data_IF_046073200956
#
_entry.id   IF_046073200956
#
_cell.length_a   1.000
_cell.length_b   1.000
_cell.length_c   1.000
_cell.angle_alpha   90.00
_cell.angle_beta   90.00
_cell.angle_gamma   90.00
#
_symmetry.space_group_name_H-M   'P 1'
#
loop_
_entity.id
_entity.type
_entity.pdbx_description
1 polymer ?
#
# COMPACT_ATOMS: atom_id res chain seq x y z
N UNK A 1 -62.65 -47.54 5.18
CA UNK A 1 -61.52 -49.14 5.73
C UNK A 1 -60.30 -48.87 5.95
N UNK A 2 -59.60 -49.28 6.88
CA UNK A 2 -57.73 -49.14 6.76
C UNK A 2 -57.62 -50.82 6.74
N UNK A 3 -56.53 -51.08 6.15
CA UNK A 3 -55.09 -51.24 6.80
C UNK A 3 -54.04 -50.60 5.57
N UNK A 4 -52.98 -50.72 6.78
CA UNK A 4 -52.29 -50.64 7.87
C UNK A 4 -50.79 -51.26 8.16
N UNK A 5 -50.15 -50.65 8.73
CA UNK A 5 -48.35 -50.98 8.94
C UNK A 5 -47.63 -51.12 7.72
N UNK A 6 -46.24 -50.57 7.87
CA UNK A 6 -45.38 -51.47 9.17
C UNK A 6 -44.25 -49.86 9.67
N UNK A 7 -43.67 -50.05 10.36
CA UNK A 7 -42.57 -49.54 11.14
C UNK A 7 -41.46 -49.96 10.59
N UNK A 8 -40.36 -49.40 10.55
CA UNK A 8 -38.63 -49.50 10.15
C UNK A 8 -37.85 -47.78 11.16
N UNK A 9 -37.93 -48.11 11.97
CA UNK A 9 -36.39 -47.29 12.72
C UNK A 9 -35.27 -47.93 12.32
N UNK A 10 -34.22 -47.23 11.17
CA UNK A 10 -33.05 -47.16 11.25
C UNK A 10 -32.46 -45.99 12.14
N UNK A 11 -32.00 -46.46 13.30
CA UNK A 11 -30.93 -45.55 13.74
C UNK A 11 -29.54 -45.20 12.95
N UNK A 12 -29.43 -43.76 12.67
CA UNK A 12 -27.72 -43.64 12.56
C UNK A 12 -27.06 -43.71 13.60
N UNK A 13 -25.83 -44.09 12.85
CA UNK A 13 -24.75 -44.15 14.65
C UNK A 13 -24.33 -42.46 13.93
N UNK A 14 -24.27 -41.47 15.28
CA UNK A 14 -23.30 -40.38 15.44
C UNK A 14 -21.94 -41.28 15.44
N UNK A 15 -20.85 -41.32 14.52
CA UNK A 15 -19.42 -41.55 14.40
C UNK A 15 -18.91 -39.97 14.50
N UNK A 16 -18.46 -39.32 15.21
CA UNK A 16 -17.03 -38.33 15.58
C UNK A 16 -16.23 -38.47 15.32
N UNK A 17 -15.36 -39.36 14.94
CA UNK A 17 -14.30 -39.45 14.99
C UNK A 17 -13.70 -40.34 13.56
N UNK A 18 -13.56 -39.93 12.74
CA UNK A 18 -12.51 -40.07 11.41
C UNK A 18 -12.24 -38.92 10.04
N UNK A 19 -11.78 -37.70 10.64
CA UNK A 19 -11.70 -36.28 9.81
C UNK A 19 -10.03 -36.01 9.75
N UNK A 20 -9.04 -36.17 10.51
CA UNK A 20 -8.25 -36.48 10.80
C UNK A 20 -6.76 -37.33 10.62
N UNK A 21 -7.01 -37.48 9.04
CA UNK A 21 -5.71 -38.45 8.42
C UNK A 21 -6.04 -37.71 7.35
N UNK A 22 -5.23 -37.14 6.78
CA UNK A 22 -5.25 -36.64 5.53
C UNK A 22 -5.20 -35.26 4.83
N UNK A 23 -4.32 -34.62 5.88
CA UNK A 23 -3.16 -33.27 5.26
C UNK A 23 -1.85 -33.81 5.34
N UNK A 24 -1.34 -34.08 4.50
CA UNK A 24 -0.16 -34.36 3.97
C UNK A 24 0.92 -33.06 4.08
N UNK A 25 1.77 -33.20 4.80
CA UNK A 25 2.70 -31.93 4.92
C UNK A 25 2.99 -31.51 3.18
N UNK A 26 1.97 -30.78 2.80
CA UNK A 26 2.97 -29.99 1.62
C UNK A 26 3.98 -29.19 1.56
N UNK A 27 5.23 -29.49 2.64
CA UNK A 27 5.98 -28.32 2.39
C UNK A 27 5.91 -27.29 1.28
N UNK A 28 5.94 -26.42 1.81
CA UNK A 28 6.17 -24.95 0.83
C UNK A 28 7.48 -25.45 0.54
N UNK A 29 8.33 -25.89 -1.03
CA UNK A 29 9.37 -25.72 -1.62
C UNK A 29 9.15 -24.57 -1.88
N UNK A 30 10.48 -23.39 -0.98
CA UNK A 30 10.87 -22.16 -1.03
C UNK A 30 11.48 -22.48 -2.58
N UNK A 31 11.08 -21.50 -3.73
CA UNK A 31 12.08 -21.76 -4.85
C UNK A 31 14.00 -21.05 -4.09
N UNK A 32 14.51 -21.97 -4.30
CA UNK A 32 15.88 -21.39 -3.68
C UNK A 32 16.06 -20.03 -4.79
N UNK A 33 16.00 -19.35 -4.41
CA UNK A 33 16.67 -17.78 -5.03
C UNK A 33 18.00 -18.15 -5.30
N UNK A 34 18.57 -18.23 -6.31
CA UNK A 34 19.93 -18.29 -6.86
C UNK A 34 20.67 -16.83 -6.04
N UNK A 35 21.42 -17.29 -5.18
CA UNK A 35 22.85 -15.90 -4.74
C UNK A 35 22.33 -15.08 -6.12
N UNK A 36 22.12 -14.24 -6.51
CA UNK A 36 22.14 -13.25 -7.61
C UNK A 36 23.51 -12.58 -6.96
N UNK A 37 24.67 -13.05 -8.15
CA UNK A 37 26.19 -11.91 -7.88
C UNK A 37 26.26 -10.84 -7.17
N UNK A 38 27.10 -10.80 -6.44
CA UNK A 38 27.48 -9.84 -5.31
C UNK A 38 27.92 -8.48 -5.95
N UNK A 39 28.35 -8.50 -7.43
CA UNK A 39 28.85 -7.80 -7.88
C UNK A 39 27.90 -6.82 -8.88
N UNK A 40 27.96 -5.66 -8.23
CA UNK A 40 27.89 -4.15 -8.98
C UNK A 40 26.30 -3.90 -8.57
N UNK A 41 25.64 -3.77 -7.33
CA UNK A 41 24.46 -3.00 -6.68
C UNK A 41 25.19 -2.40 -4.92
N UNK A 42 26.12 -3.01 -5.02
CA UNK A 42 26.72 -2.10 -3.56
C UNK A 42 28.03 -0.97 -3.40
N UNK A 43 28.77 -1.03 -4.95
CA UNK A 43 29.54 -0.24 -4.98
C UNK A 43 29.43 1.46 -4.35
N UNK A 44 28.09 1.56 -4.47
CA UNK A 44 27.86 3.50 -4.23
C UNK A 44 27.45 3.81 -3.18
N UNK A 45 26.88 2.18 -1.90
CA UNK A 45 26.80 2.59 -0.34
C UNK A 45 27.86 2.23 0.41
N UNK A 46 28.12 3.17 1.61
CA UNK A 46 28.53 2.45 2.57
C UNK A 46 28.23 1.20 3.37
N UNK A 47 28.73 0.46 3.42
CA UNK A 47 27.75 -1.31 3.86
C UNK A 47 27.59 -0.85 5.32
N UNK A 48 26.81 -1.84 6.20
CA UNK A 48 26.27 -1.29 6.90
C UNK A 48 27.22 -1.16 8.69
N UNK A 49 28.47 -2.42 8.60
CA UNK A 49 29.37 -1.63 9.53
C UNK A 49 30.69 -1.20 9.30
N UNK A 50 30.38 0.15 8.28
CA UNK A 50 31.05 1.11 8.46
C UNK A 50 30.71 2.08 9.02
N UNK A 51 29.00 1.78 9.29
CA UNK A 51 28.62 2.97 10.49
C UNK A 51 29.28 3.04 11.90
N UNK A 52 29.65 4.12 12.30
CA UNK A 52 29.63 4.33 13.81
C UNK A 52 29.62 4.11 14.85
N UNK A 53 28.28 2.75 15.55
CA UNK A 53 27.51 2.00 15.88
C UNK A 53 27.52 0.80 15.98
N UNK A 54 27.99 0.60 17.73
CA UNK A 54 28.11 -0.66 18.01
C UNK A 54 26.71 -1.44 17.25
N UNK A 55 27.12 -2.33 16.57
CA UNK A 55 25.49 -3.27 15.78
C UNK A 55 25.46 -4.44 16.90
N UNK A 56 26.41 -4.74 17.64
CA UNK A 56 26.30 -5.75 18.40
C UNK A 56 25.99 -5.34 20.12
N UNK A 57 25.12 -4.39 20.61
CA UNK A 57 24.99 -4.09 21.94
C UNK A 57 23.97 -4.45 22.21
N UNK A 58 23.07 -5.44 21.51
CA UNK A 58 21.87 -6.04 21.85
C UNK A 58 21.70 -7.42 21.10
N UNK A 59 23.26 -7.99 20.95
CA UNK A 59 23.24 -9.19 20.68
C UNK A 59 22.44 -10.32 21.26
N UNK A 60 21.75 -10.92 21.08
CA UNK A 60 20.96 -12.86 21.69
C UNK A 60 19.49 -12.00 22.23
N UNK A 61 19.33 -10.76 21.64
CA UNK A 61 17.69 -10.59 22.00
C UNK A 61 16.81 -11.05 20.67
N UNK A 62 15.41 -10.71 20.75
CA UNK A 62 14.63 -11.31 19.72
C UNK A 62 13.63 -10.33 19.30
N UNK A 63 13.52 -9.61 18.66
CA UNK A 63 12.31 -8.42 18.39
C UNK A 63 11.46 -9.17 17.06
N UNK A 64 10.06 -9.62 17.43
CA UNK A 64 8.83 -9.58 16.79
C UNK A 64 8.81 -8.11 15.90
N UNK A 65 8.71 -8.48 14.28
CA UNK A 65 8.25 -8.07 13.16
C UNK A 65 6.55 -8.46 12.87
N UNK A 66 6.08 -7.23 12.45
CA UNK A 66 4.50 -7.91 12.42
C UNK A 66 4.32 -6.73 10.94
N UNK A 67 3.48 -7.32 9.75
CA UNK A 67 3.47 -6.26 8.94
C UNK A 67 2.09 -7.27 7.84
N UNK A 68 2.00 -6.66 7.17
CA UNK A 68 0.91 -6.76 5.71
C UNK A 68 1.93 -7.74 4.97
N UNK A 69 1.54 -8.69 4.10
CA UNK A 69 1.89 -9.47 2.74
C UNK A 69 1.77 -8.14 1.58
N UNK A 70 3.04 -7.59 1.37
CA UNK A 70 3.66 -6.28 0.80
C UNK A 70 4.70 -6.77 -0.22
N UNK A 71 4.72 -5.61 -1.23
CA UNK A 71 6.57 -5.91 -2.16
C UNK A 71 7.47 -5.62 -0.54
N UNK A 72 6.79 -4.80 0.22
CA UNK A 72 8.31 -3.91 1.40
C UNK A 72 8.42 -5.70 2.26
N UNK A 73 7.36 -6.43 2.38
CA UNK A 73 7.63 -7.55 3.79
C UNK A 73 8.32 -8.69 2.75
N UNK A 74 7.91 -8.81 1.37
CA UNK A 74 8.49 -9.37 0.28
C UNK A 74 10.03 -9.36 0.19
N UNK A 75 10.65 -7.89 -0.05
CA UNK A 75 12.09 -7.88 -0.48
C UNK A 75 12.59 -7.55 0.87
N UNK A 76 12.40 -7.34 2.37
CA UNK A 76 13.04 -6.85 3.27
C UNK A 76 13.23 -8.40 3.95
N UNK A 77 12.62 -9.65 3.77
CA UNK A 77 12.69 -10.84 4.57
C UNK A 77 13.73 -11.83 4.09
N UNK A 78 14.04 -11.76 2.89
CA UNK A 78 15.09 -12.44 2.84
C UNK A 78 16.86 -11.85 3.24
N UNK A 79 16.60 -10.75 3.24
CA UNK A 79 17.62 -9.74 3.75
C UNK A 79 18.11 -9.86 5.73
N UNK A 80 16.85 -10.19 6.28
CA UNK A 80 16.51 -10.50 8.09
C UNK A 80 18.07 -11.22 8.45
N UNK A 81 18.83 -13.16 7.93
CA UNK A 81 19.86 -13.37 8.51
C UNK A 81 20.88 -12.19 7.88
N UNK A 82 20.89 -11.27 7.60
CA UNK A 82 22.44 -10.39 7.13
C UNK A 82 22.43 -9.69 8.37
N UNK A 83 21.31 -8.87 8.58
CA UNK A 83 20.51 -7.95 10.39
C UNK A 83 21.36 -8.69 11.04
N UNK A 84 20.53 -10.30 11.54
CA UNK A 84 20.92 -11.11 12.53
C UNK A 84 22.76 -11.60 12.47
N UNK A 85 23.38 -11.68 11.43
CA UNK A 85 25.00 -11.52 11.04
C UNK A 85 25.50 -10.62 11.58
N UNK A 86 25.12 -8.94 11.49
CA UNK A 86 25.62 -8.11 11.45
C UNK A 86 25.01 -7.86 13.16
N UNK A 87 23.68 -7.43 13.56
CA UNK A 87 23.91 -7.48 14.98
C UNK A 87 23.77 -8.65 16.40
N UNK A 88 23.42 -10.00 16.19
CA UNK A 88 23.48 -10.84 17.00
C UNK A 88 22.04 -10.74 16.98
N UNK A 89 21.09 -9.77 16.79
CA UNK A 89 19.41 -9.62 16.98
C UNK A 89 19.02 -10.59 15.82
N UNK A 90 17.76 -11.55 16.62
CA UNK A 90 16.80 -12.61 16.01
C UNK A 90 16.01 -11.77 15.53
N UNK A 91 15.01 -12.14 14.68
CA UNK A 91 13.60 -11.61 13.78
C UNK A 91 12.66 -12.26 13.44
N UNK A 92 11.92 -12.43 14.55
CA UNK A 92 10.74 -13.01 13.92
C UNK A 92 9.57 -12.45 13.41
N UNK A 93 9.26 -13.51 12.66
CA UNK A 93 8.39 -12.54 11.20
C UNK A 93 6.84 -12.76 12.08
N UNK A 94 5.74 -11.95 11.33
CA UNK A 94 4.69 -12.07 11.47
C UNK A 94 3.59 -11.44 10.59
N UNK A 95 3.82 -11.93 9.02
CA UNK A 95 3.06 -11.16 7.93
C UNK A 95 1.82 -12.20 7.38
N UNK A 96 0.70 -11.28 7.59
CA UNK A 96 -0.31 -11.31 7.44
C UNK A 96 -0.98 -11.05 5.71
N UNK A 97 -2.50 -11.26 5.58
CA UNK A 97 -3.14 -10.43 4.23
C UNK A 97 -3.30 -9.38 4.84
N UNK A 98 -3.11 -8.58 4.02
CA UNK A 98 -3.06 -6.81 4.62
C UNK A 98 -4.82 -6.69 5.27
N UNK A 99 -5.78 -6.90 4.92
CA UNK A 99 -7.50 -7.12 5.55
C UNK A 99 -7.56 -7.73 7.02
N UNK A 100 -6.55 -9.30 7.33
CA UNK A 100 -6.66 -9.73 7.93
C UNK A 100 -5.42 -8.72 9.12
N UNK A 101 -4.67 -8.20 8.82
CA UNK A 101 -3.03 -7.70 9.67
C UNK A 101 -3.87 -6.29 9.99
N UNK A 102 -4.56 -5.38 9.04
CA UNK A 102 -5.17 -3.91 9.69
C UNK A 102 -6.08 -3.77 10.49
N UNK A 103 -7.09 -5.34 10.35
CA UNK A 103 -8.25 -5.42 11.05
C UNK A 103 -7.76 -6.38 13.00
N UNK A 104 -6.76 -6.87 12.93
CA UNK A 104 -6.25 -7.46 14.04
C UNK A 104 -5.28 -6.53 15.17
N UNK A 105 -4.32 -5.68 14.25
CA UNK A 105 -3.01 -4.67 14.40
C UNK A 105 -4.02 -3.84 15.71
N UNK A 106 -5.02 -3.32 15.50
CA UNK A 106 -5.35 -1.90 16.46
C UNK A 106 -5.72 -2.50 17.84
N UNK A 107 -6.52 -3.65 17.46
CA UNK A 107 -7.27 -4.52 19.07
C UNK A 107 -5.69 -4.92 19.40
N UNK A 108 -4.89 -5.61 19.07
CA UNK A 108 -3.79 -5.98 19.74
C UNK A 108 -3.13 -4.60 20.48
N UNK A 109 -2.91 -3.48 19.66
CA UNK A 109 -2.24 -2.85 20.40
C UNK A 109 -3.18 -1.52 21.62
N UNK A 110 -4.21 -1.45 21.30
CA UNK A 110 -5.38 -0.93 22.29
C UNK A 110 -5.14 -1.87 23.83
N UNK A 111 -5.09 -3.08 23.77
CA UNK A 111 -4.91 -4.22 24.77
C UNK A 111 -3.67 -3.96 25.47
N UNK A 112 -3.08 -2.99 24.53
CA UNK A 112 -1.56 -2.98 25.59
C UNK A 112 -0.51 -3.66 25.19
N UNK A 113 -0.42 -4.88 24.25
CA UNK A 113 0.30 -5.45 24.14
C UNK A 113 1.66 -5.11 23.95
N UNK A 114 2.88 -5.75 24.79
CA UNK A 114 4.16 -5.58 23.90
C UNK A 114 4.91 -6.09 22.88
N UNK A 115 3.93 -6.78 21.78
CA UNK A 115 4.31 -7.28 20.70
C UNK A 115 2.93 -7.03 20.00
N UNK A 116 3.51 -6.76 18.73
CA UNK A 116 5.00 -6.86 17.94
C UNK A 116 5.75 -5.75 18.37
N UNK A 117 7.49 -5.83 18.25
CA UNK A 117 8.38 -4.81 18.76
C UNK A 117 8.40 -3.75 17.44
N UNK A 118 8.10 -3.92 16.05
CA UNK A 118 8.07 -3.33 14.87
C UNK A 118 6.85 -4.00 14.00
N UNK A 119 5.91 -2.92 13.93
CA UNK A 119 5.42 -2.71 12.82
C UNK A 119 4.99 -1.71 11.48
N UNK A 120 4.31 -2.77 10.50
CA UNK A 120 3.77 -1.28 9.74
C UNK A 120 2.30 -0.82 9.93
N UNK A 121 2.53 0.24 9.71
CA UNK A 121 0.96 0.89 9.71
C UNK A 121 0.83 2.14 8.94
N UNK A 122 -0.39 2.55 8.98
CA UNK A 122 -1.11 3.36 7.85
C UNK A 122 -1.99 4.49 8.28
N UNK A 123 -2.65 3.91 9.63
CA UNK A 123 -3.73 4.82 10.16
C UNK A 123 -3.05 5.48 11.30
N UNK A 124 -1.67 6.76 10.96
CA UNK A 124 -0.76 7.21 11.92
C UNK A 124 -1.59 7.63 13.22
N UNK A 125 -2.47 8.89 12.90
CA UNK A 125 -3.31 9.55 13.58
C UNK A 125 -4.03 9.11 14.83
N UNK A 126 -4.42 8.07 14.29
CA UNK A 126 -5.34 7.07 15.55
C UNK A 126 -3.85 6.49 16.64
N UNK A 127 -2.74 5.73 15.59
CA UNK A 127 -1.61 5.61 16.47
C UNK A 127 -1.01 7.00 17.65
N UNK A 128 -0.74 7.25 16.60
CA UNK A 128 -0.29 8.80 17.97
C UNK A 128 -1.21 8.95 18.99
N UNK A 129 -2.40 9.28 18.39
CA UNK A 129 -3.18 9.63 19.88
C UNK A 129 -4.06 8.88 20.57
N UNK A 130 -3.36 7.46 20.49
CA UNK A 130 -3.75 6.51 21.38
C UNK A 130 -2.37 6.05 22.24
N UNK A 131 -1.40 6.52 21.80
CA UNK A 131 0.03 6.78 22.50
C UNK A 131 0.31 4.83 22.30
N UNK A 132 0.36 4.72 21.06
CA UNK A 132 0.66 2.95 20.30
C UNK A 132 2.01 3.27 19.67
N UNK A 133 2.69 4.47 19.79
CA UNK A 133 3.77 4.19 18.49
C UNK A 133 4.45 4.78 19.74
N UNK A 134 5.98 4.72 19.81
CA UNK A 134 6.68 5.02 19.75
C UNK A 134 7.54 6.16 19.46
N UNK A 135 7.91 7.42 20.21
CA UNK A 135 8.40 8.60 19.39
C UNK A 135 9.87 8.10 19.26
N UNK A 136 10.69 8.66 17.87
CA UNK A 136 12.07 8.71 17.55
C UNK A 136 12.82 9.39 17.35
N UNK A 137 12.65 10.65 17.55
CA UNK A 137 13.47 11.88 17.86
C UNK A 137 14.51 11.48 18.47
N UNK A 138 14.45 11.00 19.69
CA UNK A 138 15.39 10.96 21.00
C UNK A 138 16.05 9.43 20.43
N UNK A 139 16.04 8.21 19.21
CA UNK A 139 16.65 7.72 18.70
C UNK A 139 17.99 7.85 17.82
N UNK A 140 17.26 9.14 17.57
CA UNK A 140 17.76 9.39 15.89
C UNK A 140 19.41 10.65 16.40
N UNK A 141 18.70 11.16 17.40
CA UNK A 141 19.87 11.82 17.95
C UNK A 141 20.82 11.13 19.26
N UNK A 142 21.20 10.06 19.25
CA UNK A 142 21.76 9.31 20.11
C UNK A 142 22.52 8.58 19.41
N UNK A 143 24.17 9.10 19.34
CA UNK A 143 25.26 8.83 18.76
C UNK A 143 25.50 7.11 18.66
N UNK A 144 25.27 6.86 19.71
CA UNK A 144 25.73 4.95 20.66
C UNK A 144 24.17 4.52 19.34
N UNK A 145 23.41 4.94 18.36
CA UNK A 145 22.35 4.28 18.08
C UNK A 145 22.11 4.67 16.68
N UNK A 146 22.44 5.99 16.26
CA UNK A 146 22.58 6.37 14.90
C UNK A 146 23.62 7.39 14.72
N UNK A 147 24.22 7.16 13.58
CA UNK A 147 25.41 7.61 12.96
C UNK A 147 24.65 8.19 11.32
N UNK A 148 24.84 9.91 11.67
CA UNK A 148 23.93 10.53 10.90
C UNK A 148 24.43 10.63 9.29
N UNK A 149 25.85 10.60 9.45
CA UNK A 149 26.90 10.32 8.11
C UNK A 149 26.86 9.66 7.19
N UNK A 150 26.52 8.39 8.06
CA UNK A 150 26.03 7.16 7.34
C UNK A 150 24.48 6.96 7.18
N UNK A 151 23.40 6.90 7.96
CA UNK A 151 22.16 6.81 7.41
C UNK A 151 22.12 7.90 6.53
N UNK A 152 22.42 9.30 6.41
CA UNK A 152 22.24 10.64 5.31
C UNK A 152 20.83 10.74 5.35
N UNK A 153 20.48 11.17 5.74
CA UNK A 153 18.87 11.58 5.56
C UNK A 153 18.18 12.46 4.36
N UNK A 154 19.79 13.44 4.32
CA UNK A 154 19.37 13.90 2.77
C UNK A 154 18.98 12.99 1.77
N UNK A 155 19.41 11.56 1.40
CA UNK A 155 19.12 10.84 0.34
C UNK A 155 17.55 10.68 0.27
N UNK A 156 17.00 10.60 1.67
CA UNK A 156 15.68 10.33 1.48
C UNK A 156 14.93 11.40 0.27
N UNK A 157 14.17 10.35 -0.58
CA UNK A 157 12.89 11.27 -1.08
C UNK A 157 12.21 13.02 -0.27
N UNK A 158 12.17 13.81 -0.99
CA UNK A 158 11.14 15.27 0.36
C UNK A 158 10.40 14.64 0.58
N UNK A 159 9.35 13.83 -0.42
CA UNK A 159 8.14 13.31 0.51
C UNK A 159 7.93 12.49 1.51
N UNK A 160 9.24 11.76 2.05
CA UNK A 160 9.41 10.57 2.69
C UNK A 160 10.04 11.30 4.06
N UNK A 161 10.94 12.29 3.62
CA UNK A 161 11.26 12.98 4.71
C UNK A 161 10.60 13.80 5.86
N UNK A 162 9.69 14.79 4.65
CA UNK A 162 8.18 15.16 5.39
C UNK A 162 7.11 14.24 5.92
N UNK A 163 6.62 13.63 5.22
CA UNK A 163 5.76 12.53 5.61
C UNK A 163 5.48 11.84 7.24
N UNK A 164 6.42 11.32 7.95
CA UNK A 164 6.71 10.80 9.25
C UNK A 164 6.21 11.97 10.11
N UNK A 165 6.34 13.33 10.02
CA UNK A 165 6.52 14.70 11.20
C UNK A 165 5.28 14.44 11.42
N UNK A 166 4.75 14.36 12.94
CA UNK A 166 3.87 14.88 13.41
C UNK A 166 3.92 16.82 13.53
N UNK A 167 2.58 17.53 14.01
CA UNK A 167 2.62 18.68 14.09
C UNK A 167 3.61 19.13 14.95
N UNK A 168 3.90 18.15 16.03
CA UNK A 168 5.22 19.10 16.94
C UNK A 168 6.46 18.76 16.61
N UNK A 169 6.63 17.83 15.45
CA UNK A 169 7.88 17.93 14.66
C UNK A 169 8.28 16.55 15.57
N UNK A 170 7.64 15.80 16.16
CA UNK A 170 8.28 14.41 16.18
C UNK A 170 7.65 13.37 15.97
N UNK A 171 8.90 12.34 15.07
CA UNK A 171 8.66 11.20 14.65
C UNK A 171 8.44 10.37 15.27
N UNK A 172 6.95 9.61 14.50
CA UNK A 172 6.67 7.93 15.38
C UNK A 172 7.10 7.17 14.46
N UNK A 173 7.88 7.00 13.19
CA UNK A 173 7.39 5.82 12.36
C UNK A 173 8.54 6.21 11.34
N UNK A 174 9.04 5.55 10.39
CA UNK A 174 10.40 5.66 9.31
C UNK A 174 9.42 5.14 8.41
N UNK A 175 9.43 5.74 6.97
CA UNK A 175 8.98 5.03 5.94
C UNK A 175 9.95 4.17 5.18
N UNK A 176 9.16 3.53 4.91
CA UNK A 176 9.74 1.82 3.85
C UNK A 176 9.56 1.88 2.57
N UNK A 177 8.26 2.55 1.69
CA UNK A 177 7.97 2.26 0.71
C UNK A 177 7.66 4.18 0.12
N UNK A 178 7.46 4.05 -0.97
CA UNK A 178 7.17 5.55 -1.73
C UNK A 178 6.24 5.18 -2.57
N UNK A 179 4.88 5.67 -2.49
CA UNK A 179 3.81 5.26 -3.58
C UNK A 179 3.15 5.95 -3.75
N UNK A 180 2.65 6.40 -5.48
CA UNK A 180 1.76 6.83 -5.53
C UNK A 180 0.46 6.58 -6.95
N UNK A 181 -0.40 6.86 -7.07
CA UNK A 181 -1.34 6.28 -7.55
C UNK A 181 -0.77 6.77 -9.32
N UNK A 182 -0.83 5.33 -9.90
CA UNK A 182 -0.08 5.57 -11.40
C UNK A 182 -1.11 5.08 -12.47
N UNK A 183 -1.12 5.39 -13.47
CA UNK A 183 -2.04 4.58 -14.80
C UNK A 183 -1.42 3.87 -15.36
N UNK A 184 -1.94 2.41 -15.51
CA UNK A 184 -1.48 1.38 -16.50
C UNK A 184 -1.97 1.28 -17.35
N UNK A 185 -1.55 1.10 -18.58
CA UNK A 185 -2.06 0.87 -20.14
C UNK A 185 -1.72 -0.43 -20.64
N UNK A 186 -2.61 -1.06 -21.13
CA UNK A 186 -2.16 -2.09 -22.45
C UNK A 186 -2.17 -1.52 -23.88
N UNK A 187 -0.84 -1.09 -23.83
CA UNK A 187 -0.31 0.07 -25.52
C UNK A 187 -1.32 -0.56 -26.32
N UNK A 188 -1.37 -2.34 -26.45
CA UNK A 188 -1.43 -2.93 -27.54
C UNK A 188 -3.09 -2.71 -27.57
N UNK A 189 -3.96 -2.53 -26.44
CA UNK A 189 -5.13 -2.79 -26.72
C UNK A 189 -5.79 -1.17 -27.33
N UNK A 190 -4.93 -0.07 -27.07
CA UNK A 190 -5.04 1.38 -27.27
C UNK A 190 -4.65 1.27 -28.56
N UNK A 191 -3.87 1.39 -29.14
CA UNK A 191 -3.26 0.78 -30.43
C UNK A 191 -4.61 0.36 -31.43
N UNK A 192 -4.91 -0.67 -30.86
CA UNK A 192 -6.05 -1.65 -31.27
C UNK A 192 -7.36 -1.15 -31.84
N UNK A 193 -7.23 0.59 -31.26
CA UNK A 193 -8.35 1.52 -31.53
C UNK A 193 -8.24 2.60 -31.85
N UNK A 194 -6.73 3.16 -32.21
CA UNK A 194 -6.10 4.39 -32.64
C UNK A 194 -6.73 4.98 -31.68
N UNK A 195 -6.42 4.79 -30.07
CA UNK A 195 -6.97 5.92 -28.99
C UNK A 195 -5.05 6.14 -28.82
N UNK A 196 -5.03 7.32 -28.51
CA UNK A 196 -3.98 8.49 -27.55
C UNK A 196 -3.64 7.94 -26.18
N UNK A 197 -2.53 8.03 -26.08
CA UNK A 197 -2.63 7.94 -24.23
C UNK A 197 -3.14 9.08 -23.68
N UNK A 198 -3.74 8.84 -22.91
CA UNK A 198 -4.77 9.76 -22.09
C UNK A 198 -4.36 10.50 -20.61
N UNK A 199 -4.20 12.07 -21.15
CA UNK A 199 -3.36 12.58 -19.68
C UNK A 199 -4.69 13.40 -19.09
N UNK A 200 -6.03 13.49 -19.48
CA UNK A 200 -7.01 14.00 -19.09
C UNK A 200 -8.22 13.10 -18.27
N UNK A 201 -8.90 13.43 -17.65
CA UNK A 201 -9.95 12.70 -17.26
C UNK A 201 -11.10 12.62 -18.11
N UNK A 202 -11.18 13.38 -18.40
CA UNK A 202 -12.31 13.27 -20.03
C UNK A 202 -11.56 12.50 -21.02
N UNK A 203 -9.98 12.43 -21.36
CA UNK A 203 -9.85 11.68 -22.64
C UNK A 203 -9.77 9.81 -21.69
N UNK A 204 -9.57 10.16 -20.30
CA UNK A 204 -9.10 8.53 -20.01
C UNK A 204 -10.89 7.94 -20.36
N UNK A 205 -11.97 8.95 -20.00
CA UNK A 205 -13.32 8.40 -19.96
C UNK A 205 -13.55 7.77 -21.39
N UNK A 206 -13.28 8.49 -22.24
CA UNK A 206 -13.50 8.38 -24.28
C UNK A 206 -12.48 7.32 -24.43
N UNK A 207 -11.09 6.82 -24.17
CA UNK A 207 -10.28 5.81 -24.39
C UNK A 207 -10.80 4.87 -23.64
N UNK A 208 -11.36 4.72 -22.04
CA UNK A 208 -11.70 3.66 -21.43
C UNK A 208 -13.18 3.14 -22.31
N UNK A 209 -13.94 3.80 -22.72
CA UNK A 209 -15.31 3.51 -23.55
C UNK A 209 -15.05 2.67 -24.83
N UNK A 210 -13.84 3.38 -25.56
CA UNK A 210 -13.55 3.00 -26.85
C UNK A 210 -12.77 1.79 -26.93
N UNK A 211 -11.93 1.43 -25.78
CA UNK A 211 -11.14 0.45 -25.78
C UNK A 211 -11.82 -1.04 -25.16
N UNK A 212 -13.23 -0.73 -24.26
CA UNK A 212 -13.57 -1.97 -23.95
C UNK A 212 -14.74 -2.55 -24.98
N UNK A 213 -14.07 -4.17 -24.62
CA UNK A 213 -14.47 -5.46 -25.30
C UNK A 213 -15.61 -6.30 -24.87
N UNK A 214 -16.25 -7.00 -25.44
CA UNK A 214 -16.63 -8.25 -24.34
C UNK A 214 -16.25 -8.94 -23.60
N UNK A 215 -14.70 -8.73 -23.77
CA UNK A 215 -13.95 -10.01 -23.23
C UNK A 215 -13.36 -8.90 -22.40
N UNK A 216 -13.11 -7.61 -22.40
CA UNK A 216 -12.08 -6.81 -21.53
C UNK A 216 -12.94 -5.28 -21.08
N UNK A 217 -12.88 -4.66 -20.11
CA UNK A 217 -12.62 -4.15 -19.51
C UNK A 217 -11.79 -2.80 -20.00
N UNK A 218 -12.22 -1.56 -20.16
CA UNK A 218 -11.73 -0.39 -20.50
C UNK A 218 -10.84 0.06 -19.33
N UNK A 219 -11.43 0.00 -18.36
CA UNK A 219 -10.39 0.42 -16.92
C UNK A 219 -11.05 -0.16 -15.46
N UNK A 220 -9.86 -0.73 -14.96
CA UNK A 220 -10.48 -1.24 -13.75
C UNK A 220 -10.01 -0.16 -12.43
N UNK A 221 -10.49 0.14 -11.26
CA UNK A 221 -9.86 0.70 -10.41
C UNK A 221 -10.49 0.34 -9.03
N UNK A 222 -9.79 1.01 -7.79
CA UNK A 222 -10.80 0.08 -6.41
C UNK A 222 -12.23 0.64 -6.18
N UNK A 223 -13.19 -0.10 -5.74
CA UNK A 223 -14.34 0.70 -5.49
C UNK A 223 -15.09 0.00 -4.41
N UNK A 224 -14.37 -1.30 -3.60
CA UNK A 224 -14.89 -1.85 -2.85
C UNK A 224 -15.25 -0.79 -1.44
N UNK A 225 -16.30 -0.43 -0.88
CA UNK A 225 -16.96 -0.12 0.44
C UNK A 225 -15.91 -0.79 1.48
N UNK A 226 -14.80 0.46 1.96
CA UNK A 226 -13.84 0.30 3.15
C UNK A 226 -12.88 1.04 3.01
N UNK A 227 -12.15 1.62 3.77
CA UNK A 227 -11.04 2.84 3.79
C UNK A 227 -10.10 2.21 3.08
N UNK A 228 -9.75 0.70 2.82
CA UNK A 228 -8.14 0.51 2.06
C UNK A 228 -8.35 0.79 0.54
N UNK A 229 -10.17 0.92 0.00
CA UNK A 229 -10.33 1.04 -1.79
C UNK A 229 -9.82 2.31 -1.27
N UNK A 230 -10.10 3.62 -0.96
CA UNK A 230 -9.93 4.77 -1.06
C UNK A 230 -8.64 5.45 -1.87
N UNK A 231 -7.64 4.99 -2.23
CA UNK A 231 -6.33 5.59 -2.90
C UNK A 231 -6.55 5.99 -4.33
N UNK A 232 -7.05 5.65 -5.25
CA UNK A 232 -7.35 6.00 -6.46
C UNK A 232 -8.48 7.29 -6.14
N UNK A 233 -9.75 6.95 -5.43
CA UNK A 233 -10.55 7.94 -5.49
C UNK A 233 -9.84 9.78 -5.01
N UNK A 234 -9.32 9.39 -3.85
CA UNK A 234 -8.77 10.31 -3.24
C UNK A 234 -7.22 11.10 -4.10
N UNK A 235 -7.00 10.28 -4.94
CA UNK A 235 -6.19 10.75 -6.73
C UNK A 235 -7.21 11.88 -7.02
N UNK A 236 -8.25 11.38 -7.43
CA UNK A 236 -9.37 12.30 -8.37
C UNK A 236 -9.58 13.23 -7.84
N UNK A 237 -10.26 12.61 -5.98
CA UNK A 237 -11.00 14.24 -4.79
C UNK A 237 -9.06 15.48 -5.30
N UNK A 238 -8.47 15.09 -5.02
CA UNK A 238 -7.09 15.72 -4.88
C UNK A 238 -6.61 16.97 -6.32
N UNK A 239 -6.63 16.02 -7.34
CA UNK A 239 -6.70 16.59 -8.74
C UNK A 239 -7.91 17.22 -8.99
N UNK A 240 -9.20 17.36 -8.86
CA UNK A 240 -9.92 17.94 -8.76
C UNK A 240 -10.00 19.66 -7.98
N UNK A 241 -9.15 19.39 -7.08
CA UNK A 241 -8.98 20.68 -6.17
C UNK A 241 -9.49 20.57 -4.85
N UNK A 242 -10.16 19.06 -4.59
CA UNK A 242 -10.81 19.33 -3.20
C UNK A 242 -9.84 18.72 -2.33
N UNK A 243 -10.68 18.69 -0.87
CA UNK A 243 -9.89 17.37 -0.12
C UNK A 243 -10.75 16.66 1.16
N UNK A 244 -10.25 15.66 1.29
CA UNK A 244 -10.43 14.73 2.31
C UNK A 244 -11.27 15.61 3.70
N UNK A 245 -10.13 16.32 4.00
CA UNK A 245 -9.93 16.96 5.65
C UNK A 245 -9.48 18.43 5.97
N UNK A 246 -10.38 19.30 6.21
CA UNK A 246 -9.49 20.65 6.43
C UNK A 246 -10.09 21.06 7.82
N UNK A 247 -9.35 22.14 8.68
CA UNK A 247 -9.24 22.07 10.24
C UNK A 247 -10.30 21.41 10.70
N UNK A 248 -9.75 19.58 10.72
CA UNK A 248 -10.48 18.68 11.77
C UNK A 248 -11.66 18.68 11.08
N UNK A 249 -12.43 18.81 10.37
CA UNK A 249 -13.40 18.55 9.08
C UNK A 249 -13.61 17.86 8.30
N UNK A 250 -14.54 16.81 8.06
CA UNK A 250 -14.65 16.28 6.59
C UNK A 250 -15.40 17.70 5.81
N UNK A 251 -14.29 17.53 4.37
CA UNK A 251 -14.39 18.58 3.50
C UNK A 251 -15.32 17.86 1.78
N UNK A 252 -15.25 16.43 2.18
CA UNK A 252 -15.36 15.39 1.29
C UNK A 252 -16.51 15.44 -0.41
N UNK A 253 -17.82 16.56 0.55
CA UNK A 253 -18.61 16.93 -0.29
C UNK A 253 -18.68 17.95 -0.78
N UNK A 254 -17.54 19.03 -0.81
CA UNK A 254 -17.54 20.43 -1.41
C UNK A 254 -17.65 19.86 -3.22
N UNK A 255 -18.33 21.15 -3.95
CA UNK A 255 -18.30 20.91 -5.31
C UNK A 255 -17.29 20.06 -6.17
N UNK A 256 -16.17 20.05 -5.93
CA UNK A 256 -14.49 19.67 -6.49
C UNK A 256 -14.55 18.19 -6.32
N UNK A 257 -14.93 17.39 -5.07
CA UNK A 257 -14.65 16.27 -4.52
C UNK A 257 -16.23 15.42 -5.07
N UNK A 258 -17.41 15.89 -5.48
CA UNK A 258 -18.41 15.80 -5.82
C UNK A 258 -18.28 15.42 -6.88
N UNK A 259 -17.67 16.10 -8.03
CA UNK A 259 -17.33 16.25 -9.63
C UNK A 259 -16.27 15.09 -9.92
N UNK A 260 -15.63 15.07 -8.59
CA UNK A 260 -14.40 13.74 -8.91
C UNK A 260 -14.96 12.34 -8.69
N UNK A 261 -15.91 12.31 -7.47
CA UNK A 261 -16.77 10.99 -7.20
C UNK A 261 -17.21 10.53 -8.85
N UNK A 262 -18.18 11.70 -8.96
CA UNK A 262 -19.22 11.08 -9.91
C UNK A 262 -18.30 10.88 -11.66
N UNK A 263 -17.18 11.90 -11.92
CA UNK A 263 -16.39 11.20 -12.87
C UNK A 263 -15.59 9.19 -12.66
N UNK A 264 -15.18 9.37 -11.47
CA UNK A 264 -14.82 8.25 -10.71
C UNK A 264 -15.87 6.87 -11.26
N UNK A 265 -17.17 7.17 -10.52
CA UNK A 265 -18.47 6.61 -11.32
C UNK A 265 -18.60 6.23 -12.37
N UNK A 266 -18.79 7.48 -13.41
CA UNK A 266 -18.79 7.18 -14.87
C UNK A 266 -17.78 6.39 -15.40
N UNK A 267 -16.71 6.46 -14.74
CA UNK A 267 -15.60 5.68 -15.64
C UNK A 267 -15.78 4.25 -15.13
N UNK A 268 -15.93 3.48 -14.12
CA UNK A 268 -16.29 2.32 -13.60
C UNK A 268 -17.79 1.88 -13.82
N UNK A 269 -18.80 2.48 -13.70
CA UNK A 269 -20.05 2.30 -14.34
C UNK A 269 -20.19 1.90 -16.06
N UNK A 270 -19.41 2.98 -16.76
CA UNK A 270 -19.58 2.80 -17.91
C UNK A 270 -18.78 1.90 -18.74
N UNK A 271 -17.27 1.77 -18.30
CA UNK A 271 -16.28 1.51 -18.81
C UNK A 271 -15.25 -0.17 -17.96
N UNK A 272 -15.82 0.20 -16.46
CA UNK A 272 -15.23 -0.92 -15.65
C UNK A 272 -15.78 -2.23 -15.87
N UNK A 273 -15.09 -3.26 -15.40
CA UNK A 273 -15.24 -4.71 -14.99
C UNK A 273 -16.70 -4.86 -14.49
N UNK A 274 -17.49 -5.97 -15.34
CA UNK A 274 -18.41 -6.20 -14.18
C UNK A 274 -18.41 -6.58 -12.68
N UNK A 275 -19.27 -6.30 -11.84
CA UNK A 275 -19.33 -6.40 -10.11
C UNK A 275 -18.20 -5.67 -9.56
N UNK A 276 -17.72 -4.63 -10.14
CA UNK A 276 -16.24 -3.30 -9.84
C UNK A 276 -16.80 -2.92 -8.61
N UNK A 277 -17.52 -2.86 -8.07
CA UNK A 277 -18.36 -2.20 -6.56
C UNK A 277 -17.28 -3.16 -5.51
N UNK A 278 -16.92 -4.71 -6.03
CA UNK A 278 -16.30 -5.46 -5.12
C UNK A 278 -14.97 -5.67 -5.14
N UNK A 279 -14.10 -4.59 -5.92
CA UNK A 279 -12.92 -4.63 -6.25
C UNK A 279 -11.80 -3.94 -5.63
N UNK A 280 -10.74 -4.49 -4.30
CA UNK A 280 -9.71 -4.57 -4.02
C UNK A 280 -8.80 -4.37 -4.89
N UNK A 281 -7.43 -3.66 -4.41
CA UNK A 281 -6.09 -3.77 -5.49
C UNK A 281 -5.74 -4.92 -6.11
N UNK A 282 -6.13 -5.85 -5.24
CA UNK A 282 -5.51 -7.45 -5.93
C UNK A 282 -6.56 -7.91 -6.92
N UNK A 283 -8.01 -7.34 -6.93
CA UNK A 283 -8.57 -7.39 -8.09
C UNK A 283 -7.93 -7.06 -9.26
N UNK A 284 -7.57 -5.52 -9.16
CA UNK A 284 -7.57 -4.62 -10.17
C UNK A 284 -5.68 -5.14 -10.94
N UNK A 285 -5.30 -5.02 -9.63
CA UNK A 285 -3.76 -6.00 -10.47
C UNK A 285 -4.12 -7.75 -11.26
N UNK A 286 -5.03 -8.07 -10.38
CA UNK A 286 -4.88 -9.00 -11.56
C UNK A 286 -5.53 -9.04 -12.72
N UNK A 287 -6.55 -8.58 -13.15
CA UNK A 287 -7.23 -7.89 -14.08
C UNK A 287 -6.17 -7.34 -15.12
N UNK A 288 -5.61 -6.80 -14.73
CA UNK A 288 -4.45 -5.85 -15.69
C UNK A 288 -3.50 -6.85 -15.80
N UNK A 289 -3.34 -8.12 -15.35
CA UNK A 289 -2.08 -8.94 -15.28
C UNK A 289 -2.36 -10.20 -16.47
N UNK A 290 -3.86 -10.22 -16.43
CA UNK A 290 -4.46 -10.69 -17.37
C UNK A 290 -4.96 -10.70 -18.79
N UNK A 291 -4.70 -9.12 -19.15
CA UNK A 291 -5.42 -8.53 -19.48
C UNK A 291 -7.21 -8.22 -19.78
N UNK A 292 -7.33 -8.55 -18.94
CA UNK A 292 -9.14 -8.60 -18.79
C UNK A 292 -9.64 -7.10 -18.62
N UNK A 293 -8.19 -6.10 -18.27
CA UNK A 293 -8.63 -4.85 -18.40
C UNK A 293 -7.59 -4.01 -18.89
N UNK A 294 -8.29 -2.95 -19.56
CA UNK A 294 -6.88 -2.31 -20.86
C UNK A 294 -6.19 -1.02 -19.86
N UNK A 295 -6.64 -0.49 -19.41
CA UNK A 295 -6.24 0.62 -18.12
C UNK A 295 -6.45 0.35 -16.96
N UNK A 296 -5.47 0.56 -15.97
CA UNK A 296 -5.98 0.40 -14.51
C UNK A 296 -5.26 1.65 -13.81
N UNK A 297 -6.02 1.82 -12.59
CA UNK A 297 -5.18 2.42 -11.83
C UNK A 297 -4.97 2.53 -10.37
N UNK A 298 -3.92 2.74 -10.23
CA UNK A 298 -3.65 1.76 -8.74
C UNK A 298 -1.72 2.20 -8.54
N UNK A 299 -1.80 1.60 -7.05
CA UNK A 299 -0.17 2.24 -6.29
C UNK A 299 0.86 1.78 -7.77
N UNK A 300 1.70 2.60 -7.59
CA UNK A 300 2.82 2.38 -9.01
C UNK A 300 3.78 0.94 -8.42
N UNK A 301 4.17 0.54 -7.07
CA UNK A 301 4.39 -0.18 -6.90
C UNK A 301 3.80 -2.14 -7.22
N UNK A 302 2.94 -1.94 -8.48
CA UNK A 302 2.33 -2.77 -9.37
C UNK A 302 3.10 -3.42 -10.53
N UNK A 303 4.12 -1.72 -10.42
CA UNK A 303 4.66 -2.15 -11.87
C UNK A 303 5.94 -3.28 -11.74
N UNK A 304 6.53 -3.68 -10.91
CA UNK A 304 7.11 -5.04 -10.58
C UNK A 304 6.64 -6.36 -11.01
N UNK A 305 5.35 -6.68 -10.97
CA UNK A 305 4.86 -7.73 -11.22
C UNK A 305 4.02 -7.52 -12.90
N UNK A 306 3.61 -6.47 -12.90
CA UNK A 306 3.18 -5.97 -14.41
C UNK A 306 4.32 -6.08 -15.28
N UNK A 307 5.48 -5.40 -15.00
CA UNK A 307 6.80 -5.83 -15.84
C UNK A 307 7.17 -7.41 -16.23
N UNK A 308 6.74 -8.03 -14.90
CA UNK A 308 7.32 -9.59 -14.85
C UNK A 308 6.44 -10.46 -15.78
N UNK A 309 7.26 -10.90 -16.92
CA UNK A 309 6.64 -11.98 -18.05
C UNK A 309 6.05 -13.48 -17.08
N UNK A 310 6.81 -13.69 -16.12
CA UNK A 310 6.13 -14.52 -15.46
C UNK A 310 5.33 -14.74 -14.46
N UNK A 311 4.40 -13.60 -14.27
CA UNK A 311 3.59 -12.96 -13.57
C UNK A 311 1.77 -12.27 -15.00
N UNK A 312 2.65 -11.56 -15.64
CA UNK A 312 1.84 -10.82 -16.61
C UNK A 312 1.45 -11.47 -18.20
N UNK A 313 0.66 -11.56 -17.89
CA UNK A 313 0.09 -11.87 -19.59
C UNK A 313 0.60 -10.89 -20.69
N UNK A 314 0.28 -9.39 -19.86
CA UNK A 314 0.54 -7.49 -20.81
C UNK A 314 1.81 -7.35 -20.67
N UNK A 315 3.02 -8.14 -20.16
CA UNK A 315 4.34 -7.84 -19.63
C UNK A 315 5.18 -6.73 -20.51
N UNK A 316 5.10 -7.28 -21.77
CA UNK A 316 5.62 -6.35 -23.34
C UNK A 316 4.75 -5.31 -23.59
N UNK A 317 3.65 -5.20 -23.42
CA UNK A 317 2.85 -4.24 -23.72
C UNK A 317 2.43 -3.25 -23.20
N UNK A 318 2.46 -3.14 -21.68
CA UNK A 318 2.42 -2.98 -20.23
C UNK A 318 2.63 -1.43 -20.88
N UNK A 319 2.27 -0.44 -20.47
CA UNK A 319 2.66 0.88 -20.26
C UNK A 319 2.45 1.54 -19.22
N UNK A 320 3.33 2.62 -18.43
CA UNK A 320 2.83 3.41 -17.21
C UNK A 320 3.28 4.79 -17.37
N UNK A 321 1.66 5.41 -16.84
CA UNK A 321 1.91 7.09 -17.16
C UNK A 321 1.94 8.01 -16.21
N UNK A 322 1.85 9.21 -16.35
CA UNK A 322 1.47 9.69 -15.28
C UNK A 322 -0.01 9.56 -14.90
N UNK A 323 -0.52 10.16 -13.33
CA UNK A 323 -1.72 10.11 -12.98
C UNK A 323 -2.80 11.15 -13.73
N UNK A 324 -4.16 10.73 -14.37
CA UNK A 324 -4.86 12.01 -15.09
C UNK A 324 -5.12 13.29 -14.27
N UNK A 325 -5.57 14.29 -15.13
CA UNK A 325 -5.46 15.53 -14.18
C UNK A 325 -6.97 16.59 -14.81
N UNK A 326 -7.73 17.17 -14.45
CA UNK A 326 -8.46 18.27 -15.44
C UNK A 326 -7.41 18.70 -16.36
N UNK A 327 -8.25 19.14 -17.22
CA UNK A 327 -7.56 20.02 -18.76
C UNK A 327 -7.37 21.54 -18.12
N UNK A 328 -5.91 21.56 -18.23
CA UNK A 328 -5.94 23.56 -18.03
C UNK A 328 -5.06 23.33 -16.29
N UNK A 329 -4.48 21.77 -15.94
CA UNK A 329 -4.25 21.45 -13.75
C UNK A 329 -2.97 20.75 -14.15
N UNK A 330 -2.44 20.60 -13.62
CA UNK A 330 -1.60 19.60 -13.51
C UNK A 330 -2.05 17.98 -12.54
N UNK A 331 -1.59 17.06 -12.63
CA UNK A 331 -2.09 16.10 -11.71
C UNK A 331 -1.76 15.85 -10.17
N UNK A 332 -2.19 15.69 -9.61
CA UNK A 332 -2.09 15.52 -7.84
C UNK A 332 -2.86 13.97 -7.43
N UNK A 333 -1.56 13.48 -7.84
CA UNK A 333 -2.39 12.16 -7.44
C UNK A 333 -2.19 11.75 -6.07
N UNK A 334 -3.11 10.90 -5.40
CA UNK A 334 -2.85 10.14 -3.90
C UNK A 334 -1.11 9.73 -3.61
N UNK A 335 -0.49 9.62 -2.62
CA UNK A 335 0.69 9.29 -2.76
C UNK A 335 0.54 8.69 -1.16
N UNK A 336 1.58 7.97 -0.81
CA UNK A 336 1.34 7.11 0.74
C UNK A 336 2.93 6.38 0.67
N UNK A 337 3.28 7.06 1.98
CA UNK A 337 4.70 5.79 2.64
C UNK A 337 4.27 4.55 3.04
N UNK A 338 4.23 3.94 2.92
CA UNK A 338 4.19 3.08 4.06
C UNK A 338 5.13 3.32 5.10
N UNK A 339 4.89 3.19 6.54
CA UNK A 339 5.59 3.37 7.46
C UNK A 339 6.32 1.89 8.25
N UNK A 340 7.00 1.86 8.94
CA UNK A 340 7.50 0.82 10.27
C UNK A 340 7.25 1.98 11.77
N UNK A 341 6.87 0.79 12.34
CA UNK A 341 6.66 1.86 13.83
C UNK A 341 7.10 1.12 14.86
N UNK A 342 7.62 1.51 15.77
CA UNK A 342 7.84 0.55 16.73
C UNK A 342 6.53 0.81 18.00
N UNK A 343 6.45 -0.19 18.72
CA UNK A 343 5.27 0.02 19.88
C UNK A 343 5.93 0.49 21.05
N UNK A 344 4.85 1.52 21.75
CA UNK A 344 5.26 1.95 22.37
C UNK A 344 5.42 0.70 23.86
N UNK A 345 4.77 0.13 23.44
CA UNK A 345 4.81 -0.95 24.97
C UNK A 345 5.83 -1.87 24.67
N UNK A 346 6.68 -2.23 23.80
CA UNK A 346 8.06 -3.03 23.58
C UNK A 346 8.69 -2.66 24.52
N UNK A 347 9.17 -3.93 25.39
CA UNK A 347 10.71 -4.14 25.76
C UNK A 347 12.25 -3.92 25.08
N UNK A 348 11.86 -4.37 23.75
CA UNK A 348 12.82 -4.34 22.72
C UNK A 348 13.15 -3.02 21.90
N UNK A 349 12.92 -1.48 22.14
CA UNK A 349 12.94 -0.57 21.81
C UNK A 349 13.87 0.04 20.90
N UNK A 350 15.18 -0.07 21.85
CA UNK A 350 16.34 -0.13 21.09
C UNK A 350 16.68 -1.07 20.15
N UNK A 351 16.54 -2.33 20.41
CA UNK A 351 16.88 -3.24 19.35
C UNK A 351 16.02 -3.38 17.87
N UNK A 352 14.97 -2.80 18.21
CA UNK A 352 13.65 -2.54 17.10
C UNK A 352 14.26 -1.31 16.31
N UNK A 353 14.63 -0.15 16.80
CA UNK A 353 15.00 1.23 16.22
C UNK A 353 16.62 0.27 15.23
N UNK A 354 17.50 -0.48 15.79
CA UNK A 354 18.35 -0.66 14.93
C UNK A 354 18.43 -1.32 14.20
N UNK A 355 16.81 -1.84 14.01
CA UNK A 355 16.49 -2.68 12.67
C UNK A 355 15.87 -1.62 11.85
N UNK A 356 15.42 -0.99 12.26
CA UNK A 356 14.60 0.17 11.52
C UNK A 356 15.56 0.78 11.02
N UNK A 357 16.90 1.59 11.53
CA UNK A 357 17.81 2.06 10.89
C UNK A 357 18.50 1.13 9.88
N UNK A 358 18.66 0.04 10.04
CA UNK A 358 19.32 -1.17 8.90
C UNK A 358 18.17 -1.18 8.06
N UNK A 359 17.05 -1.51 8.15
CA UNK A 359 15.73 -1.75 7.01
C UNK A 359 16.13 -0.57 5.92
N UNK A 360 16.01 0.70 6.35
CA UNK A 360 16.10 1.70 5.78
C UNK A 360 17.51 2.86 5.42
N UNK A 361 18.46 1.74 5.92
CA UNK A 361 19.68 2.35 4.92
C UNK A 361 19.92 1.90 3.53
N UNK A 362 20.78 3.19 3.31
CA UNK A 362 21.31 3.30 1.84
C UNK A 362 21.46 1.97 1.45
N UNK A 363 22.28 1.48 2.16
CA UNK A 363 22.87 -0.03 1.53
C UNK A 363 21.75 -1.21 1.48
N UNK A 364 20.93 -1.41 2.20
CA UNK A 364 19.23 -2.21 2.11
C UNK A 364 18.36 -1.63 1.20
N UNK A 365 18.39 -0.02 1.12
CA UNK A 365 17.18 0.23 0.17
C UNK A 365 17.81 -0.04 -1.09
N UNK A 366 19.04 0.35 -1.42
CA UNK A 366 19.17 -0.79 -3.14
C UNK A 366 19.12 -1.81 -2.98
N UNK A 367 19.30 -2.54 -2.43
CA UNK A 367 19.02 -4.05 -2.39
C UNK A 367 17.91 -4.66 -2.31
N UNK A 368 16.82 -3.81 -1.43
CA UNK A 368 15.16 -3.89 -2.19
C UNK A 368 14.21 -3.02 -3.21
N UNK A 369 15.33 -1.84 -3.89
CA UNK A 369 14.96 -1.71 -4.93
C UNK A 369 15.08 -2.65 -6.01
N UNK A 370 16.47 -3.03 -5.41
CA UNK A 370 16.85 -3.88 -6.85
C UNK A 370 16.07 -5.68 -7.07
N UNK A 371 14.93 -5.44 -6.02
CA UNK A 371 14.01 -6.69 -6.13
C UNK A 371 12.51 -5.97 -6.10
N UNK A 372 12.69 -4.16 -6.90
CA UNK A 372 11.50 -3.91 -7.63
C UNK A 372 11.08 -3.30 -6.76
N UNK A 373 11.19 -2.94 -5.31
CA UNK A 373 11.16 -2.11 -4.27
C UNK A 373 10.64 -0.56 -4.29
N UNK A 374 9.99 0.31 -4.82
CA UNK A 374 10.09 1.89 -4.47
C UNK A 374 10.13 1.58 -3.05
N UNK A 375 11.66 2.08 -2.95
CA UNK A 375 12.35 2.76 -1.65
C UNK A 375 11.82 4.42 -1.65
N UNK A 376 12.41 4.75 -0.43
CA UNK A 376 12.13 5.88 0.11
C UNK A 376 13.22 6.58 0.02
N UNK A 377 14.60 6.35 -0.66
CA UNK A 377 15.66 7.21 -0.72
C UNK A 377 16.09 7.48 -3.06
N UNK A 378 16.44 8.55 -2.65
CA UNK A 378 17.10 9.03 -4.29
C UNK A 378 17.86 8.30 -4.78
N UNK A 379 19.16 7.98 -4.27
CA UNK A 379 19.93 7.02 -4.84
C UNK A 379 19.44 5.57 -5.56
N UNK A 380 18.27 4.86 -4.62
CA UNK A 380 17.79 3.67 -4.81
C UNK A 380 17.02 4.05 -6.38
N UNK A 381 16.02 5.01 -6.36
CA UNK A 381 15.23 5.23 -7.39
C UNK A 381 16.33 5.63 -8.83
N UNK A 382 17.44 6.17 -8.69
CA UNK A 382 18.64 6.41 -10.11
C UNK A 382 19.07 4.91 -9.96
N UNK A 383 18.98 3.78 -9.31
CA UNK A 383 20.22 2.59 -9.28
C UNK A 383 19.65 1.72 -10.51
N UNK A 384 20.79 1.53 -11.28
CA UNK A 384 20.44 0.22 -12.51
C UNK A 384 19.69 -1.22 -11.87
N UNK A 385 20.02 -1.31 -10.43
CA UNK A 385 18.86 -2.46 -10.46
C UNK A 385 17.24 -2.14 -10.16
N UNK A 386 16.66 -0.96 -9.49
CA UNK A 386 15.82 -0.56 -9.49
C UNK A 386 14.99 -0.49 -11.42
N UNK A 387 15.50 -0.01 -11.57
CA UNK A 387 15.07 0.61 -13.20
C UNK A 387 15.24 -1.11 -14.27
N UNK A 388 15.97 -2.08 -14.06
CA UNK A 388 15.77 -3.08 -14.49
C UNK A 388 14.59 -4.12 -13.75
N UNK A 389 14.49 -4.18 -12.65
CA UNK A 389 13.58 -4.95 -11.83
C UNK A 389 12.19 -4.07 -11.95
N UNK A 390 11.66 -2.66 -12.10
CA UNK A 390 10.83 -2.19 -12.12
C UNK A 390 10.46 -1.60 -13.49
N UNK A 391 11.10 -1.47 -14.09
CA UNK A 391 10.87 -0.96 -15.29
C UNK A 391 11.28 0.50 -15.39
N UNK A 392 12.14 0.98 -16.42
CA UNK A 392 12.46 2.61 -16.51
C UNK A 392 11.62 3.84 -16.50
N UNK A 393 10.58 3.34 -17.52
CA UNK A 393 9.11 3.88 -18.15
C UNK A 393 7.97 4.09 -16.47
N UNK A 394 8.19 2.96 -15.70
CA UNK A 394 7.27 2.49 -14.65
C UNK A 394 7.86 3.62 -13.67
N UNK A 395 9.31 3.54 -13.50
CA UNK A 395 9.85 4.07 -12.13
C UNK A 395 9.69 5.59 -12.62
N UNK A 396 10.21 6.44 -13.57
CA UNK A 396 10.10 7.31 -14.23
C UNK A 396 8.15 7.77 -14.25
N UNK A 397 7.67 7.46 -14.13
CA UNK A 397 5.73 7.48 -14.30
C UNK A 397 5.56 7.57 -12.61
N UNK A 398 6.13 6.86 -11.87
CA UNK A 398 6.22 6.53 -10.02
C UNK A 398 6.77 7.81 -9.67
N UNK A 399 7.96 8.46 -9.85
CA UNK A 399 8.94 9.68 -9.20
C UNK A 399 8.31 10.82 -9.66
N UNK A 400 7.80 10.92 -10.99
CA UNK A 400 7.07 12.26 -11.40
C UNK A 400 5.52 11.96 -10.85
N UNK A 401 4.90 11.24 -10.34
CA UNK A 401 3.52 10.88 -9.89
C UNK A 401 4.10 11.60 -7.92
N UNK A 402 5.25 11.01 -7.46
CA UNK A 402 5.49 11.50 -6.47
C UNK A 402 5.82 12.85 -6.01
N UNK A 403 6.63 13.63 -7.24
CA UNK A 403 6.45 14.72 -7.44
C UNK A 403 5.49 16.05 -7.49
N UNK A 404 4.31 15.02 -8.07
CA UNK A 404 3.53 16.19 -8.70
C UNK A 404 2.41 15.58 -6.89
N UNK A 405 2.68 15.08 -6.10
CA UNK A 405 1.40 14.67 -5.36
C UNK A 405 1.67 16.07 -4.05
N UNK A 406 -0.05 16.04 -3.23
CA UNK A 406 0.21 17.00 -2.17
C UNK A 406 0.51 16.54 -1.12
N UNK A 407 1.23 16.26 -0.32
CA UNK A 407 1.86 15.68 0.74
C UNK A 407 0.54 15.99 1.84
N UNK A 408 0.51 17.35 1.98
CA UNK A 408 0.35 17.89 2.88
C UNK A 408 -1.67 17.24 2.62
N UNK A 409 -2.45 17.31 1.69
CA UNK A 409 -3.97 16.75 1.72
C UNK A 409 -3.23 15.42 2.25
N UNK A 410 -2.49 14.45 1.87
CA UNK A 410 -2.69 13.37 2.49
C UNK A 410 -2.24 12.91 3.66
N UNK A 411 -1.13 13.78 4.56
CA UNK A 411 -1.28 13.88 6.04
C UNK A 411 -2.20 14.34 6.59
N UNK A 412 -3.36 15.28 5.90
CA UNK A 412 -4.29 16.04 6.76
C UNK A 412 -5.23 14.31 6.91
N UNK A 413 -6.03 13.64 6.03
CA UNK A 413 -6.66 12.75 6.15
C UNK A 413 -5.69 11.48 7.04
N UNK A 414 -4.26 11.03 6.73
CA UNK A 414 -3.63 9.56 7.15
C UNK A 414 -3.27 10.13 8.43
N UNK A 415 -3.12 11.07 9.24
CA UNK A 415 -3.18 11.65 10.53
C UNK A 415 -3.73 12.26 11.11
N UNK A 416 -5.03 12.14 10.82
CA UNK A 416 -6.17 12.15 10.97
C UNK A 416 -6.37 10.93 12.09
N UNK A 417 -6.78 11.40 13.69
CA UNK A 417 -7.01 10.15 14.57
C UNK A 417 -8.11 9.50 14.19
N UNK A 418 -8.83 9.66 13.09
CA UNK A 418 -9.86 8.93 12.95
C UNK A 418 -9.84 8.49 11.60
N UNK A 419 -9.03 8.77 10.58
CA UNK A 419 -9.13 8.69 9.74
C UNK A 419 -10.00 7.38 8.75
N UNK A 420 -10.26 6.18 9.66
CA UNK A 420 -10.51 4.88 9.28
C UNK A 420 -11.39 4.94 9.47
N UNK A 421 -12.57 5.63 10.12
CA UNK A 421 -14.00 6.13 9.70
C UNK A 421 -14.64 7.11 8.65
N UNK A 422 -13.53 7.80 8.41
CA UNK A 422 -13.52 8.77 7.23
C UNK A 422 -13.56 8.20 6.29
N UNK A 423 -12.61 7.20 5.87
CA UNK A 423 -12.31 6.83 4.52
C UNK A 423 -13.33 5.48 4.64
N UNK A 424 -13.71 5.03 5.52
CA UNK A 424 -15.02 3.92 5.93
C UNK A 424 -16.24 4.65 5.08
N UNK A 425 -16.17 6.04 5.24
CA UNK A 425 -17.22 6.74 5.43
C UNK A 425 -17.55 6.90 3.39
N UNK A 426 -16.49 7.65 3.05
CA UNK A 426 -16.04 7.94 1.68
C UNK A 426 -15.95 7.03 0.91
N UNK A 427 -15.77 6.04 1.14
CA UNK A 427 -15.71 4.55 0.18
C UNK A 427 -16.93 4.17 -0.58
N UNK A 428 -17.51 4.10 1.07
CA UNK A 428 -19.40 3.85 1.33
C UNK A 428 -20.09 4.44 0.12
N UNK A 429 -20.07 5.66 0.22
CA UNK A 429 -20.34 6.70 -0.55
C UNK A 429 -19.85 6.58 -2.01
N UNK A 430 -18.77 6.46 -2.32
CA UNK A 430 -17.88 5.90 -4.05
C UNK A 430 -18.41 4.88 -4.26
N UNK A 431 -19.07 3.76 -3.24
CA UNK A 431 -19.26 2.41 -3.95
C UNK A 431 -20.68 2.65 -3.82
N UNK A 432 -21.60 3.53 -3.26
CA UNK A 432 -23.32 3.46 -3.66
C UNK A 432 -23.17 4.39 -5.19
N UNK A 433 -22.78 5.41 -5.83
CA UNK A 433 -22.26 5.68 -6.73
C UNK A 433 -21.37 4.82 -7.95
N UNK A 434 -20.55 4.17 -7.68
CA UNK A 434 -20.20 3.38 -8.78
C UNK A 434 -21.54 2.30 -9.26
N UNK A 435 -21.98 1.36 -8.13
CA UNK A 435 -23.03 0.86 -8.65
C UNK A 435 -24.64 1.54 -8.46
N UNK A 436 -24.58 3.07 -8.88
CA UNK A 436 -25.80 3.36 -9.31
C UNK A 436 -26.71 3.55 -8.26
N UNK A 437 -26.30 3.38 -7.22
CA UNK A 437 -27.75 3.68 -5.95
C UNK A 437 -28.00 4.44 -5.66
N UNK A 438 -26.60 5.85 -5.82
CA UNK A 438 -27.16 7.23 -5.08
C UNK A 438 -26.20 8.06 -6.64
N UNK A 439 -26.69 9.38 -6.71
CA UNK A 439 -26.21 10.73 -7.22
C UNK A 439 -24.69 10.66 -6.12
N UNK A 440 -23.79 11.43 -7.16
CA UNK A 440 -22.56 11.63 -6.37
C UNK A 440 -22.44 12.83 -5.50
N UNK A 441 -23.64 13.89 -5.43
CA UNK A 441 -24.01 14.84 -4.72
C UNK A 441 -24.40 14.05 -3.43
N UNK A 442 -25.53 13.05 -3.66
CA UNK A 442 -26.40 12.50 -2.53
C UNK A 442 -25.41 11.49 -1.66
N UNK A 443 -24.76 10.80 -2.44
CA UNK A 443 -23.56 10.14 -1.83
C UNK A 443 -22.36 10.56 -0.78
N UNK A 444 -21.84 11.62 -1.29
CA UNK A 444 -20.86 12.36 -0.58
C UNK A 444 -21.28 13.33 0.32
N UNK A 445 -22.49 13.92 0.44
CA UNK A 445 -23.33 15.01 1.48
C UNK A 445 -23.50 13.57 2.58
N UNK A 446 -24.40 12.79 2.31
CA UNK A 446 -24.28 12.08 3.36
C UNK A 446 -23.54 11.18 3.94
N UNK A 447 -22.35 11.17 3.17
CA UNK A 447 -21.40 10.51 3.80
C UNK A 447 -20.39 11.26 4.53
N UNK A 448 -20.17 12.87 4.37
CA UNK A 448 -19.67 14.13 4.83
C UNK A 448 -20.71 14.01 6.81
N UNK A 449 -21.47 14.27 6.31
CA UNK A 449 -22.49 14.27 7.48
C UNK A 449 -22.33 13.19 8.51
N UNK A 450 -22.67 11.73 8.10
CA UNK A 450 -21.87 11.09 9.28
C UNK A 450 -20.66 11.15 9.75
N UNK A 451 -20.04 11.17 8.92
CA UNK A 451 -18.26 11.05 9.20
C UNK A 451 -18.28 12.41 10.27
N UNK A 452 -18.67 13.63 9.69
CA UNK A 452 -18.47 14.86 10.57
C UNK A 452 -19.29 14.35 11.87
N UNK A 453 -20.56 13.87 11.94
CA UNK A 453 -21.10 13.69 13.32
C UNK A 453 -20.67 12.41 13.82
N UNK A 454 -20.08 11.88 13.89
CA UNK A 454 -19.12 10.55 14.82
C UNK A 454 -17.60 11.38 14.97
N UNK A 455 -16.66 12.27 14.12
CA UNK A 455 -15.99 13.20 14.38
C UNK A 455 -16.08 14.06 16.20
N UNK A 456 -17.50 14.56 16.25
CA UNK A 456 -17.93 15.38 17.03
C UNK A 456 -18.22 14.54 18.52
N UNK A 457 -18.56 13.13 18.35
CA UNK A 457 -19.08 12.54 19.39
C UNK A 457 -17.79 11.86 20.37
#
# INVERSE_FOLDING_TARGET
>A
MVPGGNSGSGRVPTSRRSFVKGLGAAGAVLPAVGLLPRRGLAEDAPPADAAAIDWKQFAGQTIALSGAIHPWSNAIAPLLPEFTILTGINVSIDFQLETTYLGALPIRLARGSSTPDVFMFTTYGQGITNGWLEPLNGYFSQRSLTDPAWYDESDLLKTARAFPLWSDGERYAVPITSEAMTLFINKEALAAKDQPLPQTFEELLVTARAVKTNGMSGIAMRAQAGGNSSPPAMGFVFSYGGAMVEHNRVVFASPEAIAAVEMYGQLLSQAGPAGVGSYEWYHVLDDFLQGRTAMAIDSSNFATDISNPAKSRVAKQAGFAIFPHLAGRGPVPFMSHWQACINSKSRNKRAAFLFLLWATSKATSLRTAAAGLATTRVSAWSSEGFKTAFGSEAAEAALTNLQNADVDRAKAILFHPQSRLILDAFMIGVNEVVNGAKSAKDAMTGAAERANAAIRG
#
